data_IF_455821761184
#
_entry.id   IF_455821761184
#
_cell.length_a   1.000
_cell.length_b   1.000
_cell.length_c   1.000
_cell.angle_alpha   90.00
_cell.angle_beta   90.00
_cell.angle_gamma   90.00
#
_symmetry.space_group_name_H-M   'P 1'
#
loop_
_entity.id
_entity.type
_entity.pdbx_description
1 polymer ?
#
# COMPACT_ATOMS: atom_id res chain seq x y z
N UNK A 1 11.35 1.33 -2.77
CA UNK A 1 11.02 2.75 -3.02
C UNK A 1 9.58 2.60 -1.83
N UNK A 2 9.76 3.71 -1.15
CA UNK A 2 8.72 4.50 0.17
C UNK A 2 7.42 4.07 -0.27
N UNK A 3 6.50 2.95 -0.64
CA UNK A 3 5.44 3.16 -0.99
C UNK A 3 4.48 3.89 -0.19
N UNK A 4 3.89 5.54 -0.31
CA UNK A 4 3.73 6.91 0.03
C UNK A 4 2.37 6.78 0.35
N UNK A 5 1.63 5.39 -0.35
CA UNK A 5 0.36 5.27 0.22
C UNK A 5 -0.10 4.67 1.37
N UNK A 6 0.61 3.65 1.99
CA UNK A 6 0.45 3.03 3.33
C UNK A 6 0.88 3.41 4.51
N UNK A 7 -0.19 3.59 5.50
CA UNK A 7 0.62 4.06 7.08
C UNK A 7 0.73 2.53 7.64
N UNK A 8 1.71 1.98 8.18
CA UNK A 8 1.83 0.62 8.65
C UNK A 8 1.96 0.95 10.08
N UNK A 9 1.37 0.09 10.58
CA UNK A 9 0.86 0.48 12.46
C UNK A 9 0.48 -0.89 13.00
N UNK A 10 0.61 -0.97 14.11
CA UNK A 10 0.21 -2.04 15.19
C UNK A 10 -1.25 -2.22 15.47
N UNK A 11 -2.21 -2.68 15.18
CA UNK A 11 -3.74 -2.85 15.38
C UNK A 11 -4.41 -2.75 17.12
N UNK A 12 -4.29 -1.77 17.18
CA UNK A 12 -4.98 -1.59 18.37
C UNK A 12 -6.49 -1.63 18.50
N UNK A 13 -6.79 -1.97 20.13
CA UNK A 13 -8.09 -2.16 20.76
C UNK A 13 -8.84 -0.91 19.48
N UNK A 14 -8.33 -0.13 19.87
CA UNK A 14 -9.60 1.53 19.79
C UNK A 14 -9.43 1.22 17.95
N UNK A 15 -8.70 1.12 16.94
CA UNK A 15 -8.87 0.71 15.68
C UNK A 15 -9.87 -0.27 15.41
N UNK A 16 -9.53 -1.44 16.07
CA UNK A 16 -10.21 -2.51 16.10
C UNK A 16 -11.62 -2.51 16.01
N UNK A 17 -12.14 -1.78 17.18
CA UNK A 17 -12.93 -1.11 18.20
C UNK A 17 -14.53 -0.39 17.23
N UNK A 18 -13.47 0.79 16.88
CA UNK A 18 -14.22 2.00 16.59
C UNK A 18 -13.98 1.97 15.05
N UNK A 19 -13.49 1.30 13.90
CA UNK A 19 -12.97 1.56 12.49
C UNK A 19 -13.29 0.19 12.20
N UNK A 20 -12.76 -0.72 11.94
CA UNK A 20 -12.91 -2.03 11.64
C UNK A 20 -12.15 -3.22 12.61
N UNK A 21 -12.52 -4.27 12.28
CA UNK A 21 -12.10 -6.10 12.86
C UNK A 21 -11.54 -6.78 11.04
N UNK A 22 -11.86 -5.98 10.45
CA UNK A 22 -11.51 -6.89 9.28
C UNK A 22 -10.50 -6.12 7.88
N UNK A 23 -10.16 -6.95 7.63
CA UNK A 23 -9.00 -6.05 6.19
C UNK A 23 -10.23 -5.81 5.54
N UNK A 24 -9.48 -4.51 4.92
CA UNK A 24 -10.69 -3.92 3.66
C UNK A 24 -10.90 -4.37 2.26
N UNK A 25 -9.82 -5.77 2.09
CA UNK A 25 -9.92 -6.12 0.46
C UNK A 25 -9.95 -7.44 0.59
N UNK A 26 -9.32 -8.56 1.43
CA UNK A 26 -9.59 -10.04 1.61
C UNK A 26 -10.90 -10.28 2.79
N UNK A 27 -11.43 -9.43 3.33
CA UNK A 27 -12.03 -9.42 4.70
C UNK A 27 -11.48 -10.67 5.70
N UNK A 28 -10.93 -11.06 5.28
CA UNK A 28 -9.88 -11.31 6.82
C UNK A 28 -10.06 -10.92 8.02
N UNK A 29 -10.28 -11.66 9.36
CA UNK A 29 -9.94 -11.07 10.57
C UNK A 29 -8.94 -10.17 10.94
N UNK A 30 -9.03 -9.08 11.54
CA UNK A 30 -7.74 -8.19 12.19
C UNK A 30 -7.59 -8.26 13.62
N UNK A 31 -6.47 -8.57 14.25
CA UNK A 31 -6.59 -8.61 15.99
C UNK A 31 -5.42 -7.95 16.52
N UNK A 32 -5.46 -7.32 17.45
CA UNK A 32 -4.93 -6.86 18.24
C UNK A 32 -3.38 -7.30 18.13
N UNK A 33 -2.56 -6.14 17.91
CA UNK A 33 -1.15 -6.99 17.79
C UNK A 33 -0.69 -7.08 16.80
N UNK A 34 -1.57 -6.91 15.59
CA UNK A 34 -1.58 -7.70 13.90
C UNK A 34 -0.91 -5.90 13.42
N UNK A 35 0.28 -6.60 12.46
CA UNK A 35 0.39 -4.98 11.68
C UNK A 35 -0.35 -4.90 11.13
N UNK A 36 -0.97 -3.74 10.55
CA UNK A 36 -1.93 -3.33 9.77
C UNK A 36 -1.49 -2.03 9.28
N UNK A 37 -2.05 -2.23 7.67
CA UNK A 37 -1.40 -0.98 6.33
C UNK A 37 -2.90 -0.55 6.51
N UNK A 38 -2.51 1.16 6.53
CA UNK A 38 -3.75 2.35 6.26
C UNK A 38 -3.67 2.54 4.80
N UNK A 39 -4.57 2.06 4.40
CA UNK A 39 -4.49 2.77 2.50
C UNK A 39 -4.91 4.00 2.31
N UNK A 40 -4.27 4.92 2.12
CA UNK A 40 -4.69 6.43 2.55
C UNK A 40 -5.05 7.00 1.30
N UNK A 41 -5.57 5.93 0.33
CA UNK A 41 -6.17 6.56 -1.17
C UNK A 41 -7.72 5.95 -1.48
N UNK A 42 -7.94 4.51 -0.68
CA UNK A 42 -9.00 4.12 -0.76
C UNK A 42 -9.94 3.85 0.79
N UNK A 43 -8.94 4.57 1.99
CA UNK A 43 -9.56 4.84 2.99
C UNK A 43 -9.70 3.41 3.80
N UNK A 44 -9.00 2.47 4.06
CA UNK A 44 -8.78 0.97 4.52
C UNK A 44 -8.32 1.06 4.99
N UNK A 45 -8.34 -0.19 6.03
CA UNK A 45 -7.28 -1.29 6.48
C UNK A 45 -6.45 -2.33 6.28
N UNK A 46 -5.76 -2.75 5.79
CA UNK A 46 -5.52 -4.08 4.89
C UNK A 46 -4.32 -4.73 6.04
N UNK A 47 -4.45 -6.23 5.67
CA UNK A 47 -3.36 -6.76 6.27
C UNK A 47 -2.11 -7.04 5.41
N UNK A 48 -0.58 -7.18 6.15
CA UNK A 48 0.03 -7.20 5.28
C UNK A 48 0.16 -8.02 4.13
N UNK A 49 -0.50 -9.00 3.79
CA UNK A 49 -0.60 -9.86 2.61
C UNK A 49 -1.01 -8.97 1.42
N UNK A 50 -2.37 -8.21 2.12
CA UNK A 50 -2.89 -7.85 0.93
C UNK A 50 -2.21 -6.24 0.27
N UNK A 51 -1.93 -5.68 1.77
CA UNK A 51 -0.86 -4.59 0.48
C UNK A 51 0.59 -5.03 0.44
N UNK A 52 0.90 -5.90 0.62
CA UNK A 52 1.95 -6.46 -0.28
C UNK A 52 1.69 -6.73 -2.29
N UNK A 53 0.72 -7.67 -2.07
CA UNK A 53 0.03 -7.88 -3.36
C UNK A 53 -0.25 -6.61 -3.88
N UNK A 54 -1.01 -5.53 -3.75
CA UNK A 54 -1.34 -4.43 -4.27
C UNK A 54 -0.03 -3.57 -4.52
N UNK A 55 1.07 -3.65 -3.73
CA UNK A 55 2.77 -2.69 -3.75
C UNK A 55 3.19 -3.76 -5.39
N UNK A 56 2.87 -4.77 -5.36
CA UNK A 56 3.40 -5.51 -6.31
C UNK A 56 2.77 -5.31 -7.70
N UNK A 57 1.05 -4.97 -7.99
CA UNK A 57 0.51 -4.89 -8.65
C UNK A 57 0.87 -2.89 -9.11
N UNK A 58 1.24 -2.22 -8.20
CA UNK A 58 1.28 -1.03 -9.16
C UNK A 58 2.64 -1.20 -9.14
N UNK A 59 3.99 -1.58 -8.82
CA UNK A 59 5.17 -1.90 -9.43
C UNK A 59 5.03 -2.19 -10.80
N UNK A 60 4.30 -3.64 -11.08
CA UNK A 60 4.07 -3.75 -12.42
C UNK A 60 3.83 -3.03 -13.65
N UNK A 61 2.82 -2.45 -12.72
CA UNK A 61 2.03 -0.66 -14.07
C UNK A 61 2.99 0.21 -13.95
N UNK A 62 4.07 0.41 -13.35
CA UNK A 62 5.00 1.26 -13.70
C UNK A 62 5.80 1.51 -14.98
N UNK A 63 5.29 2.16 -16.03
CA UNK A 63 5.89 2.02 -17.45
C UNK A 63 7.83 2.42 -16.75
N UNK A 64 8.39 1.89 -17.50
CA UNK A 64 10.23 2.38 -17.50
C UNK A 64 10.33 3.43 -18.10
N UNK A 65 10.08 4.48 -17.92
CA UNK A 65 10.85 5.16 -18.90
C UNK A 65 12.47 5.57 -19.20
N UNK A 66 12.94 5.13 -19.96
CA UNK A 66 14.10 5.19 -20.47
C UNK A 66 13.87 6.86 -21.13
N UNK A 67 15.14 7.62 -20.07
CA UNK A 67 15.45 8.30 -20.68
C UNK A 67 16.46 8.25 -21.74
N UNK A 68 16.45 8.10 -23.18
CA UNK A 68 16.93 8.42 -24.16
C UNK A 68 17.41 9.49 -24.37
N UNK A 69 18.68 10.21 -23.54
CA UNK A 69 19.81 10.85 -24.07
C UNK A 69 19.70 11.11 -25.66
N UNK A 70 18.79 11.47 -26.40
CA UNK A 70 18.96 11.88 -27.56
C UNK A 70 20.19 13.15 -27.61
N UNK A 71 21.45 12.96 -27.93
CA UNK A 71 22.37 13.76 -27.67
C UNK A 71 21.74 15.03 -28.79
N UNK A 72 21.41 16.36 -28.48
CA UNK A 72 20.61 17.00 -29.05
C UNK A 72 22.01 17.58 -29.90
N UNK A 73 21.98 17.12 -31.44
CA UNK A 73 23.23 17.89 -31.99
C UNK A 73 22.34 19.12 -32.77
N UNK A 74 22.24 20.32 -32.12
CA UNK A 74 22.00 21.75 -32.25
C UNK A 74 23.69 22.04 -32.77
N UNK A 75 24.10 21.88 -33.79
CA UNK A 75 24.87 22.74 -34.26
C UNK A 75 24.90 24.80 -34.07
#
# INVERSE_FOLDING_TARGET
MSSTCFVTQEATEEILLRVTNVCGECYADLHIGDIIHYDMQNYRYLCECCQEKLCAMMNEECEIVNDEEEPSLFC
#
